data_IF_981590607400
#
_entry.id   IF_981590607400
#
_cell.length_a   1.000
_cell.length_b   1.000
_cell.length_c   1.000
_cell.angle_alpha   90.00
_cell.angle_beta   90.00
_cell.angle_gamma   90.00
#
_symmetry.space_group_name_H-M   'P 1'
#
loop_
_entity.id
_entity.type
_entity.pdbx_description
1 polymer ?
#
# COMPACT_ATOMS: atom_id res chain seq x y z
N UNK A 1 -11.44 21.13 14.47
CA UNK A 1 -12.05 19.87 13.98
C UNK A 1 -12.22 18.93 15.69
N UNK A 2 -13.26 18.10 15.49
CA UNK A 2 -13.55 17.17 16.04
C UNK A 2 -12.76 16.23 15.28
N UNK A 3 -11.95 14.96 16.50
CA UNK A 3 -11.41 13.91 15.66
C UNK A 3 -12.20 13.04 14.86
N UNK A 4 -13.34 12.77 15.13
CA UNK A 4 -14.38 12.12 13.76
C UNK A 4 -14.59 13.01 12.86
N UNK A 5 -14.18 14.83 13.13
CA UNK A 5 -14.21 15.11 11.71
C UNK A 5 -13.02 15.28 10.90
N UNK A 6 -12.33 14.39 11.35
CA UNK A 6 -10.89 14.42 9.98
C UNK A 6 -10.51 13.18 10.00
N UNK A 7 -11.79 12.04 10.28
CA UNK A 7 -12.24 11.15 9.46
C UNK A 7 -12.23 11.13 8.09
N UNK A 8 -11.95 10.81 6.85
CA UNK A 8 -12.27 11.50 5.28
C UNK A 8 -13.30 10.47 5.19
N UNK A 9 -13.73 9.32 5.53
CA UNK A 9 -15.26 8.87 4.87
C UNK A 9 -16.72 9.08 5.72
N UNK A 10 -17.24 9.07 4.41
CA UNK A 10 -18.44 9.63 5.00
C UNK A 10 -19.51 8.63 5.61
N UNK A 11 -19.85 7.86 5.03
CA UNK A 11 -20.01 6.62 5.60
C UNK A 11 -19.94 5.02 5.46
N UNK A 12 -19.95 4.02 6.15
CA UNK A 12 -19.82 2.86 6.14
C UNK A 12 -20.75 1.71 6.25
N UNK A 13 -20.88 1.00 5.38
CA UNK A 13 -22.04 -0.28 5.18
C UNK A 13 -21.47 -1.40 5.61
N UNK A 14 -22.62 -2.26 6.26
CA UNK A 14 -22.64 -3.57 6.91
C UNK A 14 -21.74 -4.90 5.94
N UNK A 15 -22.02 -4.35 4.35
CA UNK A 15 -21.26 -4.80 3.19
C UNK A 15 -20.20 -4.41 3.06
N UNK A 16 -19.31 -4.06 3.47
CA UNK A 16 -17.97 -2.85 3.37
C UNK A 16 -17.47 -2.30 2.46
N UNK A 17 -18.64 -1.54 1.64
CA UNK A 17 -19.22 -0.41 0.87
C UNK A 17 -18.72 1.02 1.68
N UNK A 18 -17.90 1.46 1.53
CA UNK A 18 -17.34 2.43 2.39
C UNK A 18 -17.76 3.53 1.95
N UNK A 19 -18.28 5.02 1.51
CA UNK A 19 -18.46 6.21 0.76
C UNK A 19 -17.22 7.19 1.06
N UNK A 20 -16.60 7.59 0.40
CA UNK A 20 -15.74 9.06 0.46
C UNK A 20 -16.07 9.91 -0.21
N UNK A 21 -15.47 11.41 0.50
CA UNK A 21 -15.86 12.38 -0.40
C UNK A 21 -15.42 12.43 -2.14
N UNK A 22 -16.34 13.05 -2.62
CA UNK A 22 -16.31 13.15 -4.26
C UNK A 22 -17.08 11.61 -4.93
N UNK A 23 -17.72 11.61 -4.13
CA UNK A 23 -19.00 10.43 -4.49
C UNK A 23 -18.18 9.15 -4.79
N UNK A 24 -16.62 8.64 -4.31
CA UNK A 24 -16.00 7.67 -4.65
C UNK A 24 -16.45 6.91 -3.74
N UNK A 25 -16.62 5.37 -3.79
CA UNK A 25 -17.26 4.04 -2.93
C UNK A 25 -16.68 3.03 -3.41
N UNK A 26 -16.18 2.58 -1.89
CA UNK A 26 -14.73 1.39 -2.14
C UNK A 26 -15.08 0.18 -1.27
N UNK A 27 -14.78 -0.73 -1.51
CA UNK A 27 -14.43 -1.95 -1.10
C UNK A 27 -12.88 -1.89 -0.84
N UNK A 28 -12.67 -3.01 0.05
CA UNK A 28 -11.01 -3.75 0.67
C UNK A 28 -11.04 -5.26 0.74
N UNK A 29 -9.67 -5.84 0.25
CA UNK A 29 -9.93 -7.59 -0.08
C UNK A 29 -8.70 -7.34 0.98
N UNK A 30 -8.85 -7.98 2.35
CA UNK A 30 -7.30 -8.78 2.77
C UNK A 30 -7.19 -9.71 1.98
N UNK A 31 -5.43 -10.05 1.90
CA UNK A 31 -4.67 -11.12 1.17
C UNK A 31 -3.64 -11.58 1.74
N UNK A 32 -2.68 -12.66 1.62
CA UNK A 32 -1.63 -13.42 2.52
C UNK A 32 -0.57 -12.91 1.24
N UNK A 33 0.52 -13.48 2.10
CA UNK A 33 1.58 -13.55 0.55
C UNK A 33 1.58 -15.15 0.02
N UNK A 34 2.03 -14.91 -0.76
CA UNK A 34 2.71 -16.03 -1.44
C UNK A 34 4.13 -16.34 -1.44
N UNK A 35 4.55 -17.65 -1.16
CA UNK A 35 5.90 -18.37 -1.04
C UNK A 35 6.67 -18.10 -2.10
N UNK A 36 7.07 -17.10 -3.16
CA UNK A 36 8.16 -16.66 -3.85
C UNK A 36 8.99 -16.83 -4.18
N UNK A 37 9.73 -16.27 -3.09
CA UNK A 37 11.20 -16.70 -2.31
C UNK A 37 12.16 -18.05 -2.61
N UNK A 38 10.67 -19.24 -2.24
CA UNK A 38 11.15 -20.48 -2.15
C UNK A 38 10.69 -21.34 -3.37
N UNK A 39 9.83 -20.47 -4.18
CA UNK A 39 8.90 -21.08 -5.93
C UNK A 39 10.38 -21.47 -6.65
N UNK A 40 10.52 -21.89 -7.35
CA UNK A 40 11.26 -22.09 -8.72
C UNK A 40 11.21 -21.34 -9.61
N UNK A 41 12.46 -21.24 -10.59
CA UNK A 41 12.59 -19.84 -11.69
C UNK A 41 11.47 -19.70 -12.46
N UNK A 42 10.60 -20.99 -12.82
CA UNK A 42 9.88 -21.12 -13.69
C UNK A 42 8.38 -20.40 -12.72
N UNK A 43 8.08 -20.76 -11.83
CA UNK A 43 6.83 -20.66 -11.10
C UNK A 43 7.19 -18.73 -10.58
N UNK A 44 8.68 -18.82 -10.13
CA UNK A 44 8.45 -16.94 -10.01
C UNK A 44 8.44 -16.21 -11.05
N UNK A 45 8.69 -17.15 -12.54
CA UNK A 45 8.22 -15.86 -13.59
C UNK A 45 6.31 -15.99 -13.80
N UNK A 46 5.91 -17.27 -13.95
CA UNK A 46 4.64 -17.59 -13.80
C UNK A 46 3.55 -16.55 -12.37
N UNK A 47 4.27 -16.42 -11.70
CA UNK A 47 3.71 -15.71 -10.40
C UNK A 47 3.83 -14.30 -11.00
N UNK A 48 5.21 -13.55 -11.21
CA UNK A 48 5.28 -12.15 -12.00
C UNK A 48 4.28 -12.09 -13.33
N UNK A 49 4.26 -12.67 -13.88
CA UNK A 49 3.39 -12.55 -15.19
C UNK A 49 1.63 -12.70 -14.91
N UNK A 50 1.45 -13.45 -13.73
CA UNK A 50 0.49 -13.17 -13.34
C UNK A 50 0.13 -12.09 -12.24
N UNK A 51 0.76 -11.37 -11.69
CA UNK A 51 0.38 -10.33 -11.16
C UNK A 51 0.48 -9.23 -12.28
N UNK A 52 1.53 -8.96 -12.85
CA UNK A 52 1.23 -8.31 -14.40
C UNK A 52 -0.19 -8.00 -15.14
N UNK A 53 -0.82 -8.87 -15.27
CA UNK A 53 -1.86 -9.32 -15.83
C UNK A 53 -2.99 -9.43 -14.80
N UNK A 54 -2.81 -9.06 -13.04
CA UNK A 54 -3.76 -9.01 -12.74
C UNK A 54 -3.95 -7.41 -12.37
N UNK A 55 -2.33 -6.38 -12.42
CA UNK A 55 -2.65 -5.29 -12.20
C UNK A 55 -3.23 -4.36 -13.65
N UNK A 56 -2.95 -4.99 -14.76
CA UNK A 56 -3.85 -4.56 -16.15
C UNK A 56 -4.84 -4.81 -15.88
N UNK A 57 -5.77 -5.53 -15.03
CA UNK A 57 -7.52 -5.68 -15.26
C UNK A 57 -7.77 -3.91 -14.72
N UNK A 58 -7.10 -3.25 -13.92
CA UNK A 58 -7.63 -2.07 -13.50
C UNK A 58 -7.41 -1.32 -14.59
N UNK A 59 -8.55 -0.44 -14.96
CA UNK A 59 -8.63 0.41 -15.89
C UNK A 59 -8.49 2.19 -15.19
N UNK A 60 -8.25 2.84 -16.21
CA UNK A 60 -8.40 3.95 -15.65
C UNK A 60 -9.70 4.59 -14.98
N UNK A 61 -11.04 3.67 -14.83
CA UNK A 61 -12.29 4.06 -14.06
C UNK A 61 -12.36 4.07 -12.88
N UNK A 62 -11.04 2.34 -12.38
CA UNK A 62 -10.58 1.56 -11.05
C UNK A 62 -9.64 2.14 -10.25
N UNK A 63 -9.86 3.23 -9.60
CA UNK A 63 -8.85 3.63 -8.81
C UNK A 63 -8.61 2.19 -7.69
N UNK A 64 -7.38 1.93 -7.39
CA UNK A 64 -6.87 0.96 -6.62
C UNK A 64 -5.66 1.84 -5.77
N UNK A 65 -5.32 0.92 -4.25
CA UNK A 65 -4.75 0.97 -3.60
C UNK A 65 -4.12 -0.16 -2.85
N UNK A 66 -2.85 -0.40 -2.85
CA UNK A 66 -2.68 -1.54 -1.91
C UNK A 66 -1.72 -0.92 -0.43
N UNK A 67 -1.89 -1.81 0.61
CA UNK A 67 -1.74 -0.95 2.22
C UNK A 67 -0.77 -2.09 2.30
N UNK A 68 0.16 -2.14 2.95
CA UNK A 68 0.86 -2.85 3.84
C UNK A 68 1.07 -2.44 4.97
N UNK A 69 0.76 -3.07 6.17
CA UNK A 69 0.62 -2.40 7.44
C UNK A 69 1.40 -3.76 8.63
N UNK A 70 2.51 -3.08 9.26
CA UNK A 70 3.55 -3.34 10.29
C UNK A 70 2.74 -2.68 11.56
N UNK A 71 2.24 -3.38 12.56
CA UNK A 71 1.53 -3.20 13.44
C UNK A 71 2.12 -4.08 14.65
N UNK A 72 2.78 -3.73 15.84
CA UNK A 72 2.69 -4.46 17.09
C UNK A 72 1.43 -5.30 18.09
N UNK A 73 1.81 -6.70 17.30
CA UNK A 73 0.98 -7.23 18.08
C UNK A 73 0.75 -7.67 19.65
N UNK A 74 0.27 -7.36 20.27
CA UNK A 74 -0.39 -7.37 21.70
C UNK A 74 -0.90 -8.84 22.02
N UNK A 75 -2.01 -9.68 20.96
CA UNK A 75 -2.20 -10.19 20.79
C UNK A 75 -1.59 -12.16 20.61
N UNK A 76 -1.45 -12.69 21.81
CA UNK A 76 -0.72 -14.26 21.40
C UNK A 76 -1.07 -14.96 20.49
N UNK A 77 -2.31 -14.78 20.00
CA UNK A 77 -3.60 -15.45 19.71
C UNK A 77 -4.23 -15.78 18.05
N UNK A 78 -3.07 -15.19 17.37
CA UNK A 78 -3.65 -15.26 16.09
C UNK A 78 -2.67 -16.83 15.31
N UNK A 79 -1.67 -16.60 16.26
CA UNK A 79 -1.00 -18.49 15.73
C UNK A 79 -1.14 -19.14 17.05
N UNK A 80 -2.46 -19.83 16.88
CA UNK A 80 -2.53 -20.64 17.57
C UNK A 80 -2.05 -21.82 17.47
N UNK A 81 -0.71 -22.13 18.00
CA UNK A 81 -0.12 -23.31 17.13
C UNK A 81 -0.65 -24.62 18.37
N UNK A 82 -1.35 -25.40 18.34
CA UNK A 82 -1.88 -26.51 19.44
C UNK A 82 -2.11 -27.81 18.17
N UNK A 83 -0.62 -28.50 18.20
CA UNK A 83 -0.70 -29.85 17.96
C UNK A 83 -1.49 -30.90 18.48
N UNK A 84 -2.89 -31.50 17.95
CA UNK A 84 -3.81 -31.66 18.48
C UNK A 84 -3.14 -33.09 19.33
N UNK A 85 -3.73 -33.61 20.40
CA UNK A 85 -3.13 -34.20 21.11
C UNK A 85 -3.64 -35.84 21.01
N UNK A 86 -2.95 -36.64 20.98
CA UNK A 86 -3.44 -38.10 20.33
C UNK A 86 -3.08 -38.97 21.53
N UNK A 87 -4.44 -40.26 21.36
CA UNK A 87 -4.10 -41.02 22.44
C UNK A 87 -3.14 -42.06 22.27
N UNK A 88 -1.56 -41.45 22.44
CA UNK A 88 -0.32 -42.16 22.38
C UNK A 88 1.12 -41.60 23.16
N UNK A 89 1.65 -42.12 23.82
CA UNK A 89 2.76 -41.70 24.79
C UNK A 89 3.49 -40.33 24.57
N UNK A 90 3.09 -39.72 23.53
CA UNK A 90 3.92 -38.56 23.17
C UNK A 90 3.60 -37.57 22.86
N UNK A 91 2.18 -37.11 24.20
CA UNK A 91 1.69 -35.89 24.24
C UNK A 91 2.78 -35.05 25.01
N UNK A 92 3.69 -35.37 25.64
CA UNK A 92 4.56 -34.42 26.26
C UNK A 92 5.87 -33.99 24.78
N UNK A 93 5.89 -34.99 24.41
CA UNK A 93 6.80 -34.40 23.04
C UNK A 93 5.92 -33.34 22.07
N UNK A 94 4.88 -33.47 21.66
CA UNK A 94 4.06 -32.79 21.58
C UNK A 94 3.68 -31.12 22.25
N UNK A 95 3.99 -31.12 23.24
CA UNK A 95 3.65 -30.34 24.11
C UNK A 95 5.08 -29.00 24.04
N UNK A 96 6.03 -29.76 23.91
CA UNK A 96 7.71 -29.29 24.08
C UNK A 96 7.56 -28.56 22.86
N UNK A 97 7.40 -29.41 21.83
CA UNK A 97 7.86 -28.91 20.04
C UNK A 97 6.32 -28.04 20.44
N UNK A 98 5.33 -27.69 20.40
CA UNK A 98 4.50 -26.79 20.45
C UNK A 98 5.11 -25.41 21.47
N UNK A 99 5.51 -25.71 22.56
CA UNK A 99 6.21 -24.91 23.44
C UNK A 99 7.31 -23.76 22.31
N UNK A 100 8.49 -24.67 21.88
CA UNK A 100 9.77 -24.61 20.80
C UNK A 100 8.91 -23.89 19.63
N UNK A 101 7.79 -23.96 18.87
CA UNK A 101 7.11 -23.20 17.68
C UNK A 101 6.87 -22.45 18.39
N UNK A 102 6.26 -22.06 19.50
CA UNK A 102 5.31 -20.67 19.89
C UNK A 102 7.01 -19.97 20.50
N UNK A 103 7.52 -20.05 20.77
CA UNK A 103 9.10 -19.32 20.91
C UNK A 103 9.56 -19.27 20.22
N UNK A 104 9.69 -19.81 18.97
CA UNK A 104 10.25 -19.69 17.52
C UNK A 104 9.40 -18.14 16.67
N UNK A 105 8.23 -18.68 16.56
CA UNK A 105 7.40 -17.93 16.04
C UNK A 105 7.62 -16.48 17.02
N UNK A 106 7.58 -16.16 18.46
CA UNK A 106 7.58 -14.92 19.32
C UNK A 106 8.95 -14.47 18.62
N UNK A 107 10.14 -15.29 18.40
CA UNK A 107 11.54 -14.90 18.03
C UNK A 107 11.33 -14.27 17.01
N UNK A 108 11.14 -14.75 15.66
CA UNK A 108 11.08 -14.70 14.19
C UNK A 108 10.72 -13.23 13.63
N UNK A 109 9.03 -12.84 14.55
CA UNK A 109 8.52 -11.93 14.01
C UNK A 109 8.85 -10.58 14.98
N UNK A 110 9.68 -10.52 15.70
CA UNK A 110 10.00 -9.32 16.98
C UNK A 110 8.31 -8.54 17.25
N UNK A 111 7.34 -9.58 17.62
CA UNK A 111 5.76 -8.97 17.69
C UNK A 111 5.05 -7.83 16.59
N UNK A 112 6.18 -8.06 15.33
CA UNK A 112 5.32 -7.27 14.26
C UNK A 112 4.35 -8.43 13.89
N UNK A 113 2.96 -7.66 13.57
CA UNK A 113 2.12 -8.38 12.51
C UNK A 113 1.75 -7.52 11.61
N UNK A 114 2.46 -8.39 10.14
CA UNK A 114 2.22 -7.61 8.92
C UNK A 114 0.94 -8.28 8.22
N UNK A 115 -0.49 -6.85 7.55
CA UNK A 115 -1.45 -7.39 6.82
C UNK A 115 -1.18 -6.91 5.83
N UNK A 116 -1.58 -7.31 4.62
CA UNK A 116 -1.65 -6.47 3.09
C UNK A 116 -3.25 -6.59 2.95
N UNK A 117 -3.57 -5.42 2.13
CA UNK A 117 -4.78 -4.93 1.80
C UNK A 117 -4.97 -4.46 0.67
N UNK A 118 -5.60 -4.36 -0.64
CA UNK A 118 -5.90 -4.05 -1.42
C UNK A 118 -7.47 -3.31 -0.98
N UNK A 119 -7.51 -2.06 -1.75
CA UNK A 119 -8.58 -1.03 -1.77
C UNK A 119 -8.88 -0.63 -3.05
N UNK A 120 -10.28 -1.16 -3.60
CA UNK A 120 -10.80 -0.20 -4.96
C UNK A 120 -11.96 0.33 -4.97
N UNK A 121 -11.88 1.28 -5.80
CA UNK A 121 -13.28 1.81 -5.83
C UNK A 121 -13.81 2.56 -6.84
N UNK A 122 -14.78 3.05 -7.46
CA UNK A 122 -15.90 3.38 -8.31
C UNK A 122 -16.52 4.56 -7.70
N UNK A 123 -16.14 5.55 -8.86
CA UNK A 123 -17.31 6.79 -9.05
C UNK A 123 -18.89 6.61 -8.81
N UNK A 124 -19.34 6.79 -8.19
CA UNK A 124 -21.36 6.64 -8.37
C UNK A 124 -22.25 8.27 -8.05
N UNK A 125 -23.40 8.03 -8.53
CA UNK A 125 -23.84 9.08 -7.98
C UNK A 125 -24.57 8.31 -6.59
N UNK A 126 -24.83 7.21 -6.28
CA UNK A 126 -25.29 6.66 -5.36
C UNK A 126 -25.21 4.90 -5.00
N UNK A 127 -25.37 4.16 -3.63
CA UNK A 127 -25.06 3.54 -3.28
C UNK A 127 -25.46 2.16 -4.06
N UNK A 128 -26.92 2.48 -4.39
CA UNK A 128 -27.57 1.76 -5.50
C UNK A 128 -27.14 1.40 -6.76
N UNK A 129 -26.12 1.94 -7.04
CA UNK A 129 -25.44 1.93 -8.62
C UNK A 129 -23.95 1.67 -7.78
N UNK A 130 -23.17 1.99 -7.39
CA UNK A 130 -22.19 2.16 -6.76
C UNK A 130 -22.02 0.25 -6.14
N UNK A 131 -23.19 -0.27 -5.36
CA UNK A 131 -22.81 -2.15 -4.92
C UNK A 131 -22.96 -3.18 -5.74
N UNK A 132 -23.70 -3.29 -6.85
CA UNK A 132 -23.48 -3.92 -7.81
C UNK A 132 -22.23 -4.25 -8.82
N UNK A 133 -21.63 -3.02 -8.76
CA UNK A 133 -20.31 -2.97 -9.34
C UNK A 133 -19.11 -2.81 -8.52
N UNK A 134 -19.43 -2.85 -7.55
CA UNK A 134 -18.00 -3.25 -6.50
C UNK A 134 -17.97 -4.63 -6.38
N UNK A 135 -19.21 -5.21 -5.82
CA UNK A 135 -19.20 -6.72 -5.74
C UNK A 135 -18.83 -7.42 -7.17
N UNK A 136 -19.16 -7.18 -8.35
CA UNK A 136 -18.56 -7.77 -9.37
C UNK A 136 -16.52 -7.64 -9.42
N UNK A 137 -16.45 -6.25 -9.10
CA UNK A 137 -14.83 -6.12 -9.06
C UNK A 137 -14.49 -6.78 -7.99
N UNK A 138 -15.03 -7.26 -7.14
CA UNK A 138 -14.31 -7.86 -5.51
C UNK A 138 -14.55 -9.22 -6.16
N UNK A 139 -15.66 -9.86 -6.76
CA UNK A 139 -15.37 -11.05 -7.32
C UNK A 139 -14.14 -11.40 -8.27
N UNK A 140 -14.11 -10.40 -9.34
CA UNK A 140 -12.76 -10.43 -10.16
C UNK A 140 -11.78 -10.05 -9.71
N UNK A 141 -11.30 -9.39 -8.54
CA UNK A 141 -10.10 -9.29 -7.61
C UNK A 141 -9.82 -10.80 -7.05
N UNK A 142 -10.95 -11.06 -6.33
CA UNK A 142 -10.73 -12.72 -5.72
C UNK A 142 -10.22 -13.83 -6.66
N UNK A 143 -11.19 -13.98 -8.06
CA UNK A 143 -11.08 -14.94 -8.48
C UNK A 143 -8.93 -14.48 -9.61
N UNK A 144 -8.77 -13.37 -9.29
CA UNK A 144 -7.12 -12.94 -9.93
C UNK A 144 -6.53 -13.11 -8.33
N UNK A 145 -6.86 -13.21 -7.30
CA UNK A 145 -5.98 -13.89 -6.02
C UNK A 145 -6.12 -15.35 -5.89
N UNK A 146 -7.02 -16.11 -6.19
CA UNK A 146 -7.40 -17.62 -6.55
C UNK A 146 -6.18 -17.78 -7.42
N UNK A 147 -6.09 -17.54 -8.59
CA UNK A 147 -5.49 -17.92 -9.41
C UNK A 147 -4.20 -17.58 -9.27
N UNK A 148 -3.59 -16.69 -8.51
CA UNK A 148 -2.61 -16.54 -8.29
C UNK A 148 -2.22 -17.48 -6.97
N UNK A 149 -2.80 -18.31 -6.51
CA UNK A 149 -3.07 -19.42 -5.19
C UNK A 149 -2.62 -18.44 -4.55
N UNK A 150 -2.96 -17.34 -3.97
CA UNK A 150 -2.74 -16.16 -3.16
C UNK A 150 -3.71 -16.24 -1.66
N UNK A 151 -4.13 -16.75 -0.73
CA UNK A 151 -5.13 -16.67 0.26
C UNK A 151 -6.13 -15.47 0.25
N UNK A 152 -7.23 -14.73 -0.11
CA UNK A 152 -7.60 -13.68 0.39
C UNK A 152 -9.30 -14.12 0.51
N UNK A 153 -9.42 -12.92 1.42
CA UNK A 153 -10.75 -12.35 1.78
C UNK A 153 -11.35 -11.06 1.73
N UNK A 154 -12.82 -11.29 1.22
CA UNK A 154 -13.05 -9.77 1.06
C UNK A 154 -13.50 -9.17 2.24
N UNK A 155 -13.63 -7.83 3.22
CA UNK A 155 -13.96 -7.18 4.22
C UNK A 155 -15.21 -6.60 4.39
N UNK A 156 -15.81 -7.13 5.06
CA UNK A 156 -17.11 -6.58 5.67
C UNK A 156 -17.07 -4.95 6.12
N UNK A 157 -18.32 -4.54 6.42
CA UNK A 157 -18.26 -2.91 7.29
C UNK A 157 -17.27 -3.23 8.46
N UNK A 158 -17.95 -3.89 9.45
CA UNK A 158 -17.22 -4.51 10.96
C UNK A 158 -15.61 -4.88 10.52
N UNK A 159 -15.36 -5.78 9.67
CA UNK A 159 -13.92 -5.95 9.81
C UNK A 159 -13.06 -4.72 9.45
N UNK A 160 -13.58 -3.86 8.34
CA UNK A 160 -13.17 -2.47 7.88
C UNK A 160 -12.79 -1.32 8.93
N UNK A 161 -13.90 -1.37 9.83
CA UNK A 161 -14.30 -0.59 11.21
C UNK A 161 -13.02 -0.84 12.22
N UNK A 162 -12.95 -2.13 12.37
CA UNK A 162 -11.81 -2.88 13.33
C UNK A 162 -10.26 -2.40 12.53
N UNK A 163 -10.36 -2.31 11.24
CA UNK A 163 -8.53 -1.87 10.87
C UNK A 163 -8.47 -0.45 10.87
N UNK A 164 -9.62 0.47 10.42
CA UNK A 164 -9.10 1.91 10.72
C UNK A 164 -9.18 1.94 12.16
N UNK A 165 -10.03 1.48 13.43
CA UNK A 165 -9.75 1.22 14.61
C UNK A 165 -8.59 0.90 15.10
N UNK A 166 -8.09 0.14 14.98
CA UNK A 166 -6.69 -0.27 15.23
C UNK A 166 -5.41 0.97 14.50
N UNK A 167 -5.84 1.46 13.09
CA UNK A 167 -5.17 2.59 13.18
C UNK A 167 -4.95 3.61 13.65
N UNK A 168 -6.19 4.16 14.52
CA UNK A 168 -6.39 5.24 15.36
C UNK A 168 -6.00 5.11 16.52
N UNK A 169 -5.91 3.76 16.80
CA UNK A 169 -5.56 3.15 18.48
C UNK A 169 -4.20 2.91 18.40
N UNK A 170 -3.14 3.46 17.95
CA UNK A 170 -2.23 2.55 17.96
C UNK A 170 -1.67 2.40 19.18
N UNK A 171 -1.16 1.13 19.77
CA UNK A 171 -0.80 0.08 20.85
C UNK A 171 -1.54 0.06 22.03
N UNK A 172 -2.94 0.40 21.48
CA UNK A 172 -4.23 -0.21 22.54
C UNK A 172 -4.22 -1.72 22.47
N UNK A 173 -4.77 -2.38 23.25
CA UNK A 173 -4.75 -3.94 23.80
C UNK A 173 -6.28 -4.09 23.93
N UNK A 174 -6.81 -3.23 23.90
CA UNK A 174 -8.74 -2.84 23.69
C UNK A 174 -9.40 -3.81 22.90
N UNK A 175 -9.96 -5.05 22.33
CA UNK A 175 -10.88 -5.20 21.61
C UNK A 175 -11.64 -4.21 20.63
N UNK A 176 -11.50 -3.88 19.53
CA UNK A 176 -12.80 -3.39 19.14
C UNK A 176 -14.10 -3.65 19.08
N UNK A 177 -14.74 -3.03 20.15
CA UNK A 177 -16.35 -3.40 20.20
C UNK A 177 -17.16 -2.48 19.34
N UNK A 178 -18.18 -3.07 18.61
CA UNK A 178 -18.97 -2.58 17.96
C UNK A 178 -19.96 -3.59 17.45
N UNK A 179 -20.98 -3.08 16.97
CA UNK A 179 -22.17 -4.02 16.61
C UNK A 179 -23.26 -2.68 15.42
N UNK A 180 -23.50 -3.37 14.71
CA UNK A 180 -24.29 -2.44 13.44
C UNK A 180 -25.96 -2.14 14.86
N UNK A 181 -26.13 -2.82 15.84
CA UNK A 181 -26.95 -2.85 16.22
C UNK A 181 -26.78 -1.60 17.32
N UNK A 182 -25.74 -1.14 17.49
CA UNK A 182 -25.49 0.02 18.49
C UNK A 182 -25.84 1.26 18.01
N UNK A 183 -25.49 1.48 16.59
CA UNK A 183 -26.01 2.72 16.22
C UNK A 183 -27.56 3.40 16.29
N UNK A 184 -28.41 2.48 16.19
CA UNK A 184 -29.62 3.30 16.04
C UNK A 184 -29.65 3.47 17.91
N UNK A 185 -29.52 2.48 18.20
CA UNK A 185 -29.49 2.53 19.97
C UNK A 185 -29.60 3.82 20.96
N UNK A 186 -28.02 4.16 20.13
CA UNK A 186 -26.97 5.34 20.84
C UNK A 186 -26.68 6.67 20.15
N UNK A 187 -27.76 6.21 18.60
CA UNK A 187 -27.54 7.51 18.07
C UNK A 187 -26.03 8.17 17.18
N UNK A 188 -24.88 7.14 17.50
CA UNK A 188 -23.86 7.20 17.16
C UNK A 188 -23.38 6.66 16.08
N UNK A 189 -22.55 7.37 15.43
CA UNK A 189 -22.26 7.14 13.72
C UNK A 189 -20.60 6.07 13.71
N UNK A 190 -20.89 5.47 13.24
CA UNK A 190 -19.78 4.53 12.69
C UNK A 190 -18.48 5.16 13.28
N UNK A 191 -17.90 6.57 13.16
CA UNK A 191 -16.86 7.25 13.36
C UNK A 191 -16.37 7.64 14.43
N UNK A 192 -17.47 7.71 15.85
CA UNK A 192 -17.33 7.57 17.12
C UNK A 192 -16.77 6.13 17.68
N UNK A 193 -17.12 5.28 17.02
CA UNK A 193 -16.47 3.87 17.58
C UNK A 193 -15.01 3.86 17.11
N UNK A 194 -14.42 4.48 16.04
CA UNK A 194 -13.08 4.28 15.69
C UNK A 194 -12.03 5.30 15.63
N UNK A 195 -12.95 6.63 16.36
CA UNK A 195 -12.17 7.64 16.46
C UNK A 195 -11.22 7.83 17.31
N UNK A 196 -9.96 8.06 17.47
CA UNK A 196 -8.92 8.13 18.84
C UNK A 196 -8.94 9.58 19.85
N UNK A 197 -9.04 9.16 20.80
CA UNK A 197 -9.35 10.26 21.78
C UNK A 197 -8.38 11.71 21.76
N UNK A 198 -7.26 11.29 20.40
CA UNK A 198 -6.68 12.37 20.40
C UNK A 198 -5.90 12.27 19.12
N UNK A 199 -6.54 13.78 18.27
CA UNK A 199 -5.43 13.92 16.93
C UNK A 199 -4.84 15.14 16.77
N UNK A 200 -3.95 15.23 16.89
CA UNK A 200 -2.85 16.59 16.83
C UNK A 200 -1.55 16.89 15.63
N UNK A 201 -2.24 17.72 14.31
CA UNK A 201 -1.52 18.40 13.77
C UNK A 201 -0.81 19.58 13.73
N UNK A 202 -0.68 20.23 14.57
CA UNK A 202 -0.15 21.91 14.63
C UNK A 202 1.41 21.54 14.32
N UNK A 203 2.14 20.45 14.45
CA UNK A 203 3.58 20.30 14.15
C UNK A 203 3.62 20.27 12.23
N UNK A 204 4.99 20.94 11.76
CA UNK A 204 4.97 20.58 10.30
C UNK A 204 4.97 19.67 9.50
N UNK A 205 6.05 18.74 10.79
CA UNK A 205 6.58 17.26 10.14
C UNK A 205 6.39 16.07 10.91
N UNK A 206 5.24 16.66 11.73
CA UNK A 206 4.77 15.31 12.82
C UNK A 206 3.47 15.49 13.44
N UNK A 207 2.59 14.38 14.10
CA UNK A 207 1.34 14.46 14.50
C UNK A 207 1.43 13.77 15.37
N UNK A 208 0.50 14.24 16.57
CA UNK A 208 0.13 12.91 17.44
C UNK A 208 -1.54 12.20 17.50
N UNK A 209 -1.13 11.17 17.93
CA UNK A 209 -2.73 10.44 17.67
C UNK A 209 -2.21 9.73 19.16
N UNK A 210 -3.71 10.01 20.25
CA UNK A 210 -3.26 9.60 21.55
C UNK A 210 -1.85 9.79 22.22
N UNK A 211 -1.63 8.81 22.48
CA UNK A 211 0.03 9.18 23.15
C UNK A 211 1.02 9.04 21.76
N UNK A 212 1.03 8.57 21.00
CA UNK A 212 2.02 8.11 19.83
C UNK A 212 2.56 9.16 19.02
N UNK A 213 3.68 9.27 18.62
CA UNK A 213 4.22 9.75 17.59
C UNK A 213 3.89 9.65 15.71
N UNK A 214 3.49 10.52 15.31
CA UNK A 214 3.34 9.98 13.70
C UNK A 214 4.13 10.59 12.85
N UNK A 215 4.32 10.36 11.62
CA UNK A 215 5.43 11.33 10.29
C UNK A 215 4.49 10.33 9.19
N UNK A 216 3.61 11.15 8.09
CA UNK A 216 4.20 10.86 7.10
C UNK A 216 4.81 11.31 6.10
N UNK A 217 5.25 10.83 5.19
CA UNK A 217 6.41 11.00 4.49
C UNK A 217 5.49 10.07 2.80
N UNK A 218 6.42 10.50 1.88
CA UNK A 218 6.00 10.16 0.21
C UNK A 218 7.62 9.39 0.03
N UNK A 219 7.86 8.65 -0.88
CA UNK A 219 8.93 8.13 -1.74
C UNK A 219 8.75 8.83 -3.04
N UNK A 220 9.70 9.90 -3.04
CA UNK A 220 10.51 9.85 -4.49
C UNK A 220 11.12 9.20 -5.05
N UNK A 221 10.73 8.57 -5.83
CA UNK A 221 11.61 7.71 -6.70
C UNK A 221 12.75 8.22 -8.14
N UNK A 222 13.90 7.98 -8.00
CA UNK A 222 14.48 8.28 -8.70
C UNK A 222 15.25 7.46 -9.44
N UNK A 223 14.80 6.03 -9.46
CA UNK A 223 15.85 4.96 -10.24
C UNK A 223 14.70 5.01 -11.75
N UNK A 224 15.48 4.84 -12.67
CA UNK A 224 15.30 4.10 -13.54
C UNK A 224 14.17 2.97 -13.43
N UNK A 225 14.72 1.85 -12.47
CA UNK A 225 13.71 0.59 -12.57
C UNK A 225 14.04 0.35 -11.07
N UNK A 226 12.67 0.17 -10.25
CA UNK A 226 12.22 -0.56 -8.72
C UNK A 226 12.46 -1.73 -8.43
N UNK A 227 13.83 -2.40 -7.75
CA UNK A 227 13.23 -3.27 -6.88
C UNK A 227 12.42 -3.95 -6.16
N UNK A 228 12.06 -5.09 -6.15
CA UNK A 228 11.17 -5.59 -5.70
C UNK A 228 11.48 -5.03 -3.79
N UNK A 229 12.71 -5.53 -3.67
CA UNK A 229 13.74 -5.45 -2.53
C UNK A 229 13.20 -4.21 -1.95
N UNK A 230 13.22 -3.13 -2.24
CA UNK A 230 12.93 -2.25 -1.36
C UNK A 230 11.46 -2.23 -0.40
N UNK A 231 10.89 -2.62 -0.91
CA UNK A 231 9.22 -2.24 0.13
C UNK A 231 9.45 -3.99 0.58
N UNK A 232 10.14 -4.84 0.27
CA UNK A 232 10.39 -5.88 1.26
C UNK A 232 11.40 -5.64 2.58
N UNK A 233 12.51 -4.63 2.09
CA UNK A 233 13.71 -4.08 3.02
C UNK A 233 12.84 -3.47 3.96
N UNK A 234 11.33 -2.41 3.35
CA UNK A 234 11.34 -1.56 4.35
C UNK A 234 10.29 -2.02 5.41
N UNK A 235 8.92 -3.23 5.00
CA UNK A 235 8.30 -4.08 5.61
C UNK A 235 8.80 -5.07 6.60
N UNK A 236 10.13 -5.60 6.45
CA UNK A 236 10.84 -6.17 7.71
C UNK A 236 11.55 -5.42 8.83
N UNK A 237 11.58 -4.11 8.68
CA UNK A 237 11.76 -3.17 9.99
C UNK A 237 10.74 -3.26 11.09
N UNK A 238 11.77 -3.46 12.33
CA UNK A 238 10.99 -3.50 13.65
C UNK A 238 10.41 -2.19 14.05
N UNK A 239 9.34 -1.99 13.17
CA UNK A 239 8.66 -0.40 13.17
C UNK A 239 7.05 -0.56 12.77
N UNK A 240 5.98 0.03 13.68
CA UNK A 240 4.85 0.35 13.18
C UNK A 240 4.80 1.43 12.41
N UNK A 241 4.31 0.88 10.85
CA UNK A 241 4.27 1.83 10.05
C UNK A 241 2.90 0.77 9.36
N UNK A 242 2.48 1.87 8.06
CA UNK A 242 1.76 1.75 7.00
C UNK A 242 2.15 2.55 5.72
N UNK A 243 2.29 1.13 5.06
CA UNK A 243 2.95 1.89 3.42
C UNK A 243 1.75 1.82 2.78
N UNK A 244 1.69 3.00 2.18
CA UNK A 244 0.36 2.46 0.60
C UNK A 244 0.74 3.48 -0.54
N UNK A 245 0.42 2.05 -1.58
CA UNK A 245 0.34 2.55 -2.71
C UNK A 245 -0.67 2.86 -3.52
N UNK A 246 -1.14 4.01 -3.70
CA UNK A 246 -1.93 4.78 -4.64
C UNK A 246 -1.54 4.71 -5.68
N UNK A 247 -2.47 3.79 -6.49
CA UNK A 247 -2.23 3.50 -8.22
C UNK A 247 -3.46 4.00 -8.71
N UNK A 248 -3.46 4.66 -9.64
CA UNK A 248 -4.20 5.34 -10.82
C UNK A 248 -3.77 4.94 -12.22
N UNK A 249 -4.52 4.37 -12.80
CA UNK A 249 -4.20 3.58 -14.10
C UNK A 249 -4.48 4.96 -15.41
N UNK A 250 -3.79 5.23 -15.91
CA UNK A 250 -3.92 6.37 -16.90
C UNK A 250 -4.41 5.80 -18.38
N UNK A 251 -5.78 6.49 -18.93
CA UNK A 251 -6.42 5.99 -19.89
C UNK A 251 -5.06 5.81 -21.03
N UNK A 252 -5.62 4.38 -22.04
CA UNK A 252 -5.12 4.08 -22.75
C UNK A 252 -4.25 5.14 -24.07
N UNK A 253 -5.47 5.92 -24.55
CA UNK A 253 -4.53 6.97 -25.61
C UNK A 253 -4.25 8.12 -25.25
N UNK A 254 -4.78 8.22 -23.81
CA UNK A 254 -3.82 9.50 -23.13
C UNK A 254 -2.84 9.42 -22.78
N UNK A 255 -2.35 8.16 -22.54
CA UNK A 255 -0.74 7.49 -22.10
C UNK A 255 0.41 7.05 -23.19
N UNK A 256 -0.36 6.85 -24.17
CA UNK A 256 -0.10 6.96 -25.48
C UNK A 256 0.65 8.46 -26.11
N UNK A 257 -0.37 9.37 -26.02
CA UNK A 257 -0.28 10.59 -26.39
C UNK A 257 0.53 11.61 -25.34
N UNK A 258 0.86 10.81 -24.20
CA UNK A 258 1.80 11.72 -23.18
C UNK A 258 3.01 11.20 -23.64
N UNK A 259 3.55 9.90 -24.01
CA UNK A 259 4.83 9.48 -24.14
C UNK A 259 5.34 9.70 -25.72
N UNK A 260 4.28 9.93 -26.61
CA UNK A 260 4.88 10.64 -27.86
C UNK A 260 5.09 12.10 -27.92
N UNK A 261 4.45 13.08 -27.12
CA UNK A 261 4.53 14.16 -26.50
C UNK A 261 6.09 14.50 -26.33
N UNK A 262 6.52 13.47 -25.17
CA UNK A 262 7.41 13.16 -24.57
C UNK A 262 8.88 13.23 -25.53
N UNK A 263 8.81 12.32 -26.38
CA UNK A 263 9.75 11.69 -27.36
C UNK A 263 9.68 12.81 -28.37
N UNK A 264 8.49 13.85 -28.71
CA UNK A 264 8.67 14.84 -29.89
C UNK A 264 9.47 16.25 -28.62
N UNK A 265 9.59 16.38 -26.99
CA UNK A 265 10.11 17.04 -26.70
C UNK A 265 11.83 16.92 -26.29
N UNK A 266 12.13 15.44 -26.11
CA UNK A 266 13.18 15.04 -26.23
C UNK A 266 13.83 15.31 -27.40
N UNK A 267 13.53 15.20 -28.63
CA UNK A 267 13.99 15.53 -29.99
C UNK A 267 14.33 16.61 -30.48
N UNK A 268 13.61 17.90 -29.67
CA UNK A 268 13.74 18.84 -29.82
C UNK A 268 15.09 19.55 -29.00
N UNK A 269 15.32 18.80 -27.47
CA UNK A 269 16.72 18.76 -26.90
C UNK A 269 17.72 18.60 -27.04
N UNK A 270 17.42 17.17 -28.10
CA UNK A 270 18.52 16.56 -28.78
C UNK A 270 19.15 17.64 -29.74
N UNK A 271 18.22 18.00 -30.84
CA UNK A 271 17.82 19.38 -31.96
C UNK A 271 19.30 20.50 -31.37
N UNK A 272 18.61 20.87 -29.98
CA UNK A 272 19.08 21.93 -29.03
C UNK A 272 20.74 21.72 -28.50
N UNK A 273 20.86 20.57 -28.15
CA UNK A 273 21.80 20.06 -27.78
C UNK A 273 23.39 19.97 -28.84
N UNK A 274 23.05 19.66 -30.27
CA UNK A 274 23.53 19.29 -31.22
C UNK A 274 23.81 20.54 -31.65
N UNK A 275 23.13 21.39 -32.25
CA UNK A 275 23.56 23.09 -32.16
C UNK A 275 24.67 23.56 -31.25
N UNK A 276 24.48 23.55 -30.15
CA UNK A 276 25.29 24.26 -28.97
C UNK A 276 26.71 23.67 -29.47
N UNK A 277 26.47 21.90 -29.28
CA UNK A 277 28.20 21.46 -30.09
C UNK A 277 28.40 22.34 -30.97
N UNK A 278 28.09 22.20 -32.56
CA UNK A 278 28.52 22.90 -33.39
C UNK A 278 29.20 24.04 -33.46
N UNK A 279 28.03 24.82 -32.45
CA UNK A 279 28.60 26.29 -32.11
C UNK A 279 30.19 26.36 -31.31
N UNK A 280 30.18 25.53 -30.60
CA UNK A 280 31.55 25.32 -29.74
C UNK A 280 32.79 24.55 -30.13
N UNK A 281 32.31 24.23 -31.04
CA UNK A 281 33.77 23.31 -31.67
C UNK A 281 33.46 22.13 -31.78
N UNK A 282 32.41 21.58 -30.96
CA UNK A 282 32.44 19.64 -30.93
C UNK A 282 31.75 19.00 -31.59
N UNK A 283 31.52 17.62 -31.63
CA UNK A 283 31.13 16.99 -32.62
C UNK A 283 29.96 16.51 -32.29
N UNK A 284 28.87 16.98 -33.15
CA UNK A 284 27.23 17.18 -32.73
C UNK A 284 26.50 15.73 -32.77
N UNK A 285 27.22 14.61 -32.62
CA UNK A 285 26.94 13.35 -32.59
C UNK A 285 27.22 12.82 -31.17
N UNK A 286 28.05 13.38 -30.34
CA UNK A 286 28.24 13.07 -29.17
C UNK A 286 26.99 13.93 -27.84
N UNK A 287 25.66 13.12 -27.78
CA UNK A 287 25.23 13.87 -27.09
C UNK A 287 25.29 13.65 -25.68
N UNK A 288 24.60 14.18 -24.60
CA UNK A 288 24.58 13.73 -23.27
C UNK A 288 23.87 12.20 -22.90
N UNK A 289 24.67 11.43 -22.30
CA UNK A 289 24.12 10.29 -22.38
C UNK A 289 22.81 9.91 -21.57
N UNK A 290 22.26 11.00 -20.54
CA UNK A 290 20.83 11.38 -20.21
C UNK A 290 19.61 10.98 -21.55
N UNK A 291 20.09 12.21 -21.96
CA UNK A 291 19.28 12.10 -23.86
C UNK A 291 19.43 10.99 -24.40
N UNK A 292 20.49 10.26 -24.39
CA UNK A 292 19.96 9.07 -25.04
C UNK A 292 19.25 7.86 -24.41
N UNK A 293 19.65 7.73 -22.97
CA UNK A 293 18.83 6.98 -22.09
C UNK A 293 17.05 7.33 -21.92
N UNK A 294 16.74 8.27 -21.60
CA UNK A 294 15.26 8.63 -21.99
C UNK A 294 15.16 8.38 -23.20
N UNK A 295 15.90 8.88 -24.35
CA UNK A 295 15.06 8.59 -25.72
C UNK A 295 14.98 7.38 -25.90
N UNK A 296 15.73 6.31 -25.26
CA UNK A 296 15.58 4.64 -25.62
C UNK A 296 14.11 4.66 -25.15
N UNK A 297 14.15 4.48 -23.79
CA UNK A 297 12.98 4.35 -22.16
C UNK A 297 11.80 4.82 -23.14
N UNK A 298 11.45 5.78 -23.37
CA UNK A 298 10.49 6.76 -23.84
C UNK A 298 9.93 5.78 -25.03
N UNK A 299 10.63 5.67 -26.14
CA UNK A 299 10.73 4.71 -27.66
C UNK A 299 9.97 3.38 -27.15
N UNK A 300 10.98 2.27 -26.29
CA UNK A 300 10.18 1.18 -25.52
C UNK A 300 8.97 1.33 -24.95
N UNK A 301 9.04 2.03 -23.22
CA UNK A 301 7.78 2.65 -23.07
C UNK A 301 6.43 2.56 -24.02
N UNK A 302 6.45 3.47 -25.31
CA UNK A 302 5.58 3.33 -26.36
C UNK A 302 5.40 1.78 -27.52
N UNK A 303 5.98 1.40 -27.33
CA UNK A 303 6.28 -0.06 -27.69
C UNK A 303 5.42 -0.83 -26.88
N UNK A 304 5.15 -0.96 -25.78
CA UNK A 304 4.76 -1.50 -24.81
C UNK A 304 3.56 -1.18 -24.94
N UNK A 305 3.17 -0.34 -24.81
CA UNK A 305 1.65 0.54 -24.77
C UNK A 305 1.01 0.36 -25.67
N UNK A 306 1.25 0.06 -26.96
CA UNK A 306 0.71 -0.04 -28.36
C UNK A 306 0.96 -1.47 -28.60
N UNK A 307 1.68 -2.26 -28.40
CA UNK A 307 1.56 -4.05 -28.61
C UNK A 307 1.41 -4.86 -27.74
N UNK A 308 1.30 -4.58 -26.43
CA UNK A 308 1.40 -5.71 -25.82
C UNK A 308 0.61 -5.69 -24.53
N UNK A 309 -0.76 -4.09 -24.91
CA UNK A 309 -1.83 -3.74 -24.47
C UNK A 309 -1.22 -3.50 -22.53
N UNK A 310 -0.08 -3.55 -22.09
CA UNK A 310 0.55 -3.08 -21.36
C UNK A 310 -0.17 -1.44 -20.62
N UNK A 311 -0.43 -1.39 -19.64
CA UNK A 311 -0.92 -0.15 -18.66
C UNK A 311 -0.18 0.94 -18.14
N UNK A 312 -0.31 1.69 -18.28
CA UNK A 312 0.72 3.25 -17.66
C UNK A 312 -0.35 3.50 -16.24
N UNK A 313 0.55 3.48 -15.24
CA UNK A 313 -0.06 3.69 -13.80
C UNK A 313 1.01 4.63 -13.63
N UNK A 314 0.13 5.67 -12.62
CA UNK A 314 0.64 6.54 -12.01
C UNK A 314 0.70 6.51 -10.18
N UNK A 315 1.62 5.89 -9.95
CA UNK A 315 2.07 5.64 -8.40
C UNK A 315 2.37 6.62 -7.61
N UNK A 316 1.42 7.06 -6.38
CA UNK A 316 1.63 7.70 -5.17
C UNK A 316 2.54 6.86 -3.90
N UNK A 317 3.52 6.74 -3.39
CA UNK A 317 3.94 5.71 -2.17
C UNK A 317 4.09 6.49 -0.91
N UNK A 318 3.21 6.19 -0.03
CA UNK A 318 3.39 6.88 0.77
C UNK A 318 3.67 6.02 2.33
N UNK A 319 4.32 6.84 3.28
CA UNK A 319 4.48 5.80 4.32
C UNK A 319 4.14 6.64 5.95
N UNK A 320 3.44 5.89 6.31
CA UNK A 320 3.01 6.42 7.78
C UNK A 320 3.98 6.14 8.81
N UNK A 321 4.69 6.07 9.59
CA UNK A 321 5.59 5.81 11.20
C UNK A 321 4.39 6.25 11.81
N UNK A 322 4.35 4.99 12.98
CA UNK A 322 4.05 5.35 13.68
C UNK A 322 4.93 4.82 15.31
N UNK A 323 5.13 5.75 16.51
CA UNK A 323 6.18 5.73 17.66
C UNK A 323 5.65 5.74 19.05
N UNK A 324 5.61 5.45 20.20
CA UNK A 324 5.44 5.76 21.56
C UNK A 324 6.36 7.09 21.68
N UNK A 325 7.68 6.94 20.77
CA UNK A 325 8.48 8.23 21.31
C UNK A 325 8.77 8.92 20.31
N UNK A 326 9.14 10.14 20.44
CA UNK A 326 9.49 11.05 19.39
C UNK A 326 10.78 10.62 18.79
N UNK A 327 12.12 10.14 19.75
CA UNK A 327 12.82 9.55 19.41
C UNK A 327 13.14 8.88 18.33
N UNK A 328 12.40 7.28 18.63
CA UNK A 328 12.14 6.24 18.20
C UNK A 328 11.25 6.32 16.56
N UNK A 329 10.72 7.71 16.68
CA UNK A 329 9.82 7.67 15.12
C UNK A 329 10.93 8.37 14.58
N UNK A 330 11.55 9.35 15.04
CA UNK A 330 12.99 9.83 14.45
C UNK A 330 13.97 8.73 13.35
N UNK A 331 14.25 7.82 14.66
CA UNK A 331 15.26 6.62 14.03
C UNK A 331 14.34 5.73 13.35
N UNK A 332 12.68 5.92 13.50
CA UNK A 332 12.23 4.31 12.22
C UNK A 332 12.47 5.20 10.97
N UNK A 333 11.92 6.55 10.71
CA UNK A 333 11.81 7.34 9.74
C UNK A 333 13.44 7.61 9.25
N UNK A 334 14.47 7.38 9.70
CA UNK A 334 15.62 8.09 9.34
C UNK A 334 16.32 6.30 8.48
N UNK A 335 15.80 5.68 9.54
CA UNK A 335 16.03 4.01 8.94
C UNK A 335 15.40 3.31 7.37
N UNK A 336 14.26 4.02 6.89
CA UNK A 336 13.01 3.93 6.25
C UNK A 336 14.05 4.81 4.82
N UNK A 337 14.33 6.13 5.61
CA UNK A 337 15.29 6.67 4.19
C UNK A 337 16.34 6.55 4.00
N UNK A 338 17.24 5.84 4.80
CA UNK A 338 18.74 5.20 4.17
C UNK A 338 18.14 3.97 3.71
N UNK A 339 16.86 3.26 3.80
CA UNK A 339 16.69 2.09 2.98
C UNK A 339 16.38 2.33 1.30
N UNK A 340 15.64 3.54 1.21
CA UNK A 340 14.77 3.88 0.27
C UNK A 340 16.41 4.83 -0.61
N UNK A 341 17.16 5.66 0.20
CA UNK A 341 18.50 5.95 -0.64
C UNK A 341 19.76 4.80 -1.20
N UNK A 342 19.83 3.51 -0.85
CA UNK A 342 19.93 2.73 -1.58
C UNK A 342 19.78 1.76 -2.32
N UNK A 343 18.08 1.91 -2.79
CA UNK A 343 17.68 2.06 -3.99
C UNK A 343 17.23 2.83 -4.28
N UNK A 344 17.71 4.34 -4.87
CA UNK A 344 17.67 5.14 -5.50
C UNK A 344 16.91 6.29 -5.51
N UNK A 345 16.18 6.27 -3.96
CA UNK A 345 15.01 6.65 -3.91
C UNK A 345 15.31 8.03 -2.87
N UNK A 346 14.69 8.77 -2.88
CA UNK A 346 14.44 9.33 -1.24
C UNK A 346 13.13 9.69 -0.52
N UNK A 347 12.97 9.37 0.38
CA UNK A 347 12.65 9.26 1.23
C UNK A 347 11.75 10.98 1.93
N UNK A 348 10.85 11.50 1.69
CA UNK A 348 10.38 12.97 1.65
C UNK A 348 9.53 13.29 2.63
N UNK A 349 9.69 13.75 3.84
CA UNK A 349 8.16 14.07 4.87
C UNK A 349 7.78 14.90 4.06
N UNK A 350 5.98 15.01 4.02
CA UNK A 350 5.08 15.58 4.16
C UNK A 350 5.49 16.98 5.02
N UNK A 351 5.66 18.20 4.64
CA UNK A 351 5.68 19.32 5.32
C UNK A 351 4.32 20.22 5.62
N UNK A 352 3.83 20.02 6.56
CA UNK A 352 2.16 21.60 6.67
C UNK A 352 1.43 20.11 6.16
N UNK A 353 1.57 19.23 5.33
CA UNK A 353 0.39 18.62 4.84
C UNK A 353 0.21 16.86 5.75
N UNK A 354 0.90 16.94 7.16
CA UNK A 354 0.84 15.71 7.63
C UNK A 354 -0.99 15.32 8.05
N UNK A 355 -1.72 15.85 8.09
CA UNK A 355 -3.20 15.59 7.98
C UNK A 355 -3.59 14.77 6.56
N UNK A 356 -3.62 15.72 5.96
CA UNK A 356 -3.45 15.17 4.02
C UNK A 356 -3.38 13.82 3.84
N UNK A 357 -1.94 13.75 4.00
CA UNK A 357 -1.48 12.42 3.96
C UNK A 357 -1.88 11.50 4.92
N UNK A 358 -2.06 11.41 6.29
CA UNK A 358 -2.50 10.77 7.15
C UNK A 358 -4.08 10.40 6.77
#
# INVERSE_FOLDING_TARGET
LSAQQTIPYLSMHPDGVCKLPGGLYTKTVEYEDINYSVASTEDQTAIFSGWSSFLNYFDSSLPFQLSFINRRSHSRSRYQVNIPKADDNYNSVRDEFTGMLKNQIAKSNNGIERSKYITFGIPAEGIAEARPRLERVEADVMGNFKRLGVPSEPMDGRARLALLHSQMHPGSREAFRFSWKDIPQTGLGTKDFIAPDSLDFRQSRTFRIGQYWGAVSYLQIMASELSDKLLAEILELDAEMTVTMHIQTVDQLKAIKTIKGKISDIGKMKVEEQRKAVRSGYDPDILPPDLITFSKDAAELLADLQSRNERMFLLTFTVVNLAPTRQRLENDVFTVGGIAQKYNCALRRLDWQQEQGF
#
